data_IF_743482412481
#
_entry.id   IF_743482412481
#
_cell.length_a   1.000
_cell.length_b   1.000
_cell.length_c   1.000
_cell.angle_alpha   90.00
_cell.angle_beta   90.00
_cell.angle_gamma   90.00
#
_symmetry.space_group_name_H-M   'P 1'
#
loop_
_entity.id
_entity.type
_entity.pdbx_description
1 polymer ?
#
# COMPACT_ATOMS: atom_id res chain seq x y z
N UNK A 1 -17.82 -24.44 -5.80
CA UNK A 1 -17.43 -22.89 -5.24
C UNK A 1 -15.87 -23.08 -4.27
N UNK A 2 -15.18 -22.18 -4.41
CA UNK A 2 -13.85 -21.89 -3.43
C UNK A 2 -13.77 -20.28 -2.99
N UNK A 3 -13.69 -20.14 -1.99
CA UNK A 3 -13.29 -18.73 -1.22
C UNK A 3 -12.02 -18.24 -1.50
N UNK A 4 -11.93 -17.03 -1.76
CA UNK A 4 -10.71 -15.99 -1.72
C UNK A 4 -10.53 -15.82 -0.60
N UNK A 5 -8.83 -15.74 -0.29
CA UNK A 5 -8.16 -15.31 0.85
C UNK A 5 -7.20 -14.60 0.21
N UNK A 6 -7.07 -12.99 0.44
CA UNK A 6 -6.56 -12.04 0.46
C UNK A 6 -5.14 -11.90 2.24
N UNK A 7 -4.17 -11.62 1.15
CA UNK A 7 -2.99 -11.09 2.39
C UNK A 7 -1.81 -10.45 1.89
N UNK A 8 -1.46 -9.04 2.06
CA UNK A 8 -0.04 -8.44 2.48
C UNK A 8 0.87 -9.00 2.85
N UNK A 9 1.82 -9.08 1.53
CA UNK A 9 2.77 -9.90 2.10
C UNK A 9 4.21 -9.30 1.22
N UNK A 10 4.82 -8.58 2.15
CA UNK A 10 5.59 -7.58 1.69
C UNK A 10 5.65 -6.47 1.34
N UNK A 11 5.22 -5.70 0.14
CA UNK A 11 5.28 -4.53 -0.73
C UNK A 11 3.78 -4.94 -1.63
N UNK A 12 3.34 -6.60 -1.79
CA UNK A 12 2.40 -7.38 -2.30
C UNK A 12 1.34 -7.56 -2.01
N UNK A 13 0.05 -7.91 -2.12
CA UNK A 13 -1.09 -8.77 -2.69
C UNK A 13 -0.72 -9.82 -3.27
N UNK A 14 -1.49 -10.56 -2.11
CA UNK A 14 -1.13 -12.14 -2.43
C UNK A 14 -2.54 -12.52 -2.08
N UNK A 15 -3.55 -13.34 -3.67
CA UNK A 15 -4.45 -13.77 -3.28
C UNK A 15 -4.68 -15.04 -3.91
N UNK A 16 -5.29 -15.97 -3.09
CA UNK A 16 -5.63 -17.46 -3.39
C UNK A 16 -7.27 -18.17 -3.01
N UNK A 17 -7.05 -18.76 -4.09
CA UNK A 17 -8.74 -19.47 -3.82
C UNK A 17 -8.57 -20.94 -2.89
N UNK A 18 -9.02 -20.78 -1.94
CA UNK A 18 -9.25 -22.00 -1.11
C UNK A 18 -10.10 -23.07 -0.82
N UNK A 19 -9.49 -24.00 -2.05
CA UNK A 19 -9.89 -25.59 -2.22
C UNK A 19 -10.36 -26.07 -1.08
N UNK A 20 -10.85 -27.64 -1.08
CA UNK A 20 -10.86 -28.77 -0.43
C UNK A 20 -9.71 -28.96 0.73
N UNK A 21 -9.45 -28.56 1.88
CA UNK A 21 -8.34 -28.83 2.10
C UNK A 21 -8.37 -30.58 2.32
N UNK A 22 -7.47 -31.26 2.31
CA UNK A 22 -6.88 -32.76 2.42
C UNK A 22 -6.37 -32.90 4.03
N UNK A 23 -6.51 -34.26 3.85
CA UNK A 23 -6.32 -34.55 5.66
C UNK A 23 -4.75 -34.71 5.72
N UNK A 24 -4.47 -34.24 6.97
CA UNK A 24 -3.42 -34.24 7.17
C UNK A 24 -2.05 -35.11 6.54
N UNK A 25 -2.50 -36.26 6.49
CA UNK A 25 -1.86 -37.64 6.33
C UNK A 25 -1.70 -37.95 5.01
N UNK A 26 -2.33 -36.96 3.81
CA UNK A 26 -2.40 -37.26 2.50
C UNK A 26 -1.85 -35.63 2.52
N UNK A 27 -0.90 -34.86 2.99
CA UNK A 27 0.13 -34.00 2.52
C UNK A 27 1.62 -34.51 2.24
N UNK A 28 1.95 -34.02 1.28
CA UNK A 28 3.46 -35.07 1.27
C UNK A 28 4.32 -34.51 2.09
N UNK A 29 5.47 -35.35 2.02
CA UNK A 29 6.18 -34.73 3.22
C UNK A 29 7.63 -34.21 2.67
N UNK A 30 7.84 -33.59 1.78
CA UNK A 30 8.78 -33.33 1.02
C UNK A 30 8.81 -31.44 1.24
N UNK A 31 10.23 -31.29 2.01
CA UNK A 31 10.22 -30.04 3.10
C UNK A 31 10.68 -28.84 2.12
N UNK A 32 10.64 -29.08 0.78
CA UNK A 32 10.85 -27.98 -0.39
C UNK A 32 10.07 -26.99 -0.16
N UNK A 33 10.62 -25.61 0.02
CA UNK A 33 9.65 -24.40 0.14
C UNK A 33 8.31 -23.86 -0.52
N UNK A 34 7.65 -23.77 -0.75
CA UNK A 34 6.89 -22.90 -1.91
C UNK A 34 6.88 -21.58 -2.51
N UNK A 35 8.31 -21.27 -1.75
CA UNK A 35 8.85 -19.86 -1.95
C UNK A 35 9.92 -19.78 -2.21
N UNK A 36 10.21 -19.19 -3.62
CA UNK A 36 11.30 -18.98 -4.84
C UNK A 36 12.38 -17.91 -4.12
N UNK A 37 13.45 -17.86 -4.75
CA UNK A 37 14.42 -17.21 -4.21
C UNK A 37 14.08 -15.46 -4.72
N UNK A 38 13.34 -15.21 -5.23
CA UNK A 38 13.12 -13.78 -5.19
C UNK A 38 11.41 -13.57 -3.95
N UNK A 39 11.09 -14.46 -3.41
CA UNK A 39 9.98 -14.25 -2.60
C UNK A 39 8.60 -14.75 -3.36
N UNK A 40 8.72 -15.27 -4.77
CA UNK A 40 7.52 -15.69 -5.50
C UNK A 40 7.11 -17.02 -5.22
N UNK A 41 5.50 -16.53 -5.24
CA UNK A 41 5.01 -18.36 -4.79
C UNK A 41 5.63 -19.33 -6.14
N UNK A 42 6.36 -20.69 -5.38
CA UNK A 42 6.69 -21.78 -6.26
C UNK A 42 5.27 -23.02 -6.16
N UNK A 43 4.73 -22.84 -7.06
CA UNK A 43 3.66 -24.28 -7.07
C UNK A 43 4.30 -25.56 -7.53
N UNK A 44 3.55 -26.59 -6.53
CA UNK A 44 4.20 -28.13 -7.17
C UNK A 44 2.94 -28.45 -7.10
N UNK A 45 1.74 -28.03 -6.79
CA UNK A 45 0.44 -28.96 -7.57
C UNK A 45 -0.80 -27.90 -8.50
N UNK A 46 -1.47 -28.53 -9.14
CA UNK A 46 -2.26 -27.98 -10.19
C UNK A 46 -3.38 -27.64 -10.03
N UNK A 47 -4.13 -27.61 -8.90
CA UNK A 47 -5.36 -27.90 -8.58
C UNK A 47 -6.13 -26.24 -7.84
N UNK A 48 -4.91 -25.38 -7.63
CA UNK A 48 -5.63 -24.03 -6.72
C UNK A 48 -4.83 -22.65 -7.89
N UNK A 49 -6.51 -22.14 -7.97
CA UNK A 49 -6.25 -21.04 -8.82
C UNK A 49 -5.81 -19.42 -7.78
N UNK A 50 -4.79 -19.13 -8.84
CA UNK A 50 -3.80 -17.60 -7.69
C UNK A 50 -4.38 -16.92 -8.51
N UNK A 51 -4.31 -15.02 -8.02
CA UNK A 51 -3.72 -14.13 -8.72
C UNK A 51 -2.72 -13.65 -7.20
N UNK A 52 -1.78 -13.34 -8.02
CA UNK A 52 -0.86 -12.01 -7.39
C UNK A 52 -0.75 -11.43 -8.32
N UNK A 53 -1.14 -9.73 -7.56
CA UNK A 53 -0.78 -8.69 -8.13
C UNK A 53 0.65 -8.32 -7.24
N UNK A 54 1.79 -8.38 -8.16
CA UNK A 54 2.95 -7.95 -8.27
C UNK A 54 3.01 -6.71 -8.13
N UNK A 55 2.99 -5.69 -7.51
CA UNK A 55 3.53 -4.54 -7.25
C UNK A 55 4.98 -4.52 -7.56
N UNK A 56 5.45 -4.09 -8.54
CA UNK A 56 6.94 -3.75 -9.33
C UNK A 56 7.78 -2.44 -8.06
N UNK A 57 8.47 -3.18 -7.58
CA UNK A 57 9.40 -2.07 -6.41
C UNK A 57 9.71 -1.06 -7.35
N UNK A 58 9.44 0.05 -6.91
CA UNK A 58 9.26 1.26 -7.58
C UNK A 58 10.80 1.96 -7.38
N UNK A 59 11.68 2.58 -7.95
CA UNK A 59 12.83 3.30 -7.97
C UNK A 59 12.47 4.53 -6.98
N UNK A 60 13.08 5.16 -5.88
CA UNK A 60 13.12 5.94 -4.91
C UNK A 60 12.71 7.23 -6.39
N UNK A 61 11.80 7.87 -6.17
CA UNK A 61 11.28 9.34 -7.52
C UNK A 61 11.27 10.35 -6.48
N UNK A 62 12.11 11.44 -6.61
CA UNK A 62 11.99 12.80 -6.07
C UNK A 62 11.09 13.50 -6.21
N UNK A 63 9.78 13.91 -5.81
CA UNK A 63 8.84 14.57 -5.68
C UNK A 63 9.10 15.58 -6.85
N UNK A 64 8.33 15.89 -8.37
CA UNK A 64 8.54 17.15 -9.06
C UNK A 64 7.98 18.29 -8.42
N UNK A 65 9.34 19.26 -8.93
CA UNK A 65 8.96 20.58 -7.89
C UNK A 65 7.95 20.84 -8.66
N UNK A 66 6.90 21.99 -7.13
CA UNK A 66 6.25 22.47 -7.84
C UNK A 66 6.42 23.67 -8.04
N UNK A 67 6.11 24.35 -9.18
CA UNK A 67 6.10 25.72 -10.02
C UNK A 67 5.04 25.98 -9.77
N UNK A 68 6.22 27.44 -9.33
CA UNK A 68 5.78 29.17 -8.55
C UNK A 68 5.49 29.90 -9.71
N UNK A 69 5.56 30.07 -10.82
CA UNK A 69 6.04 30.23 -12.20
C UNK A 69 4.98 30.97 -12.85
N UNK A 70 4.03 32.37 -12.36
CA UNK A 70 3.78 32.63 -13.24
C UNK A 70 3.05 33.73 -12.41
N UNK A 71 3.23 35.02 -11.75
CA UNK A 71 2.50 36.19 -11.46
C UNK A 71 2.25 37.28 -12.49
N UNK A 72 0.93 37.56 -12.77
CA UNK A 72 1.26 38.82 -13.91
C UNK A 72 1.59 40.02 -13.72
N UNK A 73 1.97 41.18 -14.51
CA UNK A 73 2.50 42.18 -14.24
C UNK A 73 1.35 43.06 -13.61
N UNK A 74 0.52 43.21 -13.39
CA UNK A 74 -0.37 43.86 -12.70
C UNK A 74 -0.67 43.30 -10.85
N UNK A 75 -0.05 42.51 -10.81
CA UNK A 75 -0.05 41.80 -9.24
C UNK A 75 1.23 42.10 -8.74
N UNK A 76 1.99 42.56 -9.27
CA UNK A 76 3.55 43.11 -9.25
C UNK A 76 3.48 45.16 -8.91
N UNK A 77 2.41 45.27 -9.48
CA UNK A 77 2.35 47.03 -9.54
C UNK A 77 1.73 47.61 -8.44
N UNK A 78 0.40 46.41 -8.25
CA UNK A 78 -0.48 46.60 -7.21
C UNK A 78 -0.61 45.87 -5.93
N UNK A 79 0.32 45.85 -5.50
CA UNK A 79 0.93 45.07 -4.19
C UNK A 79 -0.01 45.19 -3.11
N UNK A 80 -1.32 46.03 -3.00
CA UNK A 80 -1.78 46.56 -2.21
C UNK A 80 -1.53 47.10 -1.13
N UNK A 81 -0.35 47.99 -1.48
CA UNK A 81 0.59 49.10 -0.51
C UNK A 81 0.29 50.23 -0.58
N UNK A 82 -0.27 51.08 -0.34
CA UNK A 82 -0.02 52.94 -0.48
C UNK A 82 0.82 53.20 -1.81
N UNK A 83 1.79 52.75 -1.98
CA UNK A 83 2.47 53.32 -2.86
C UNK A 83 2.24 52.45 -4.43
N UNK A 84 2.01 51.26 -3.96
CA UNK A 84 0.84 50.87 -5.19
C UNK A 84 -0.24 51.71 -5.71
N UNK A 85 -1.16 51.89 -4.82
CA UNK A 85 -2.07 52.96 -5.04
C UNK A 85 -1.80 53.92 -5.71
N UNK A 86 -0.68 54.74 -5.52
CA UNK A 86 -0.36 55.93 -5.41
C UNK A 86 0.52 55.89 -7.51
N UNK A 87 0.65 54.65 -7.63
CA UNK A 87 1.32 54.15 -9.12
C UNK A 87 0.26 54.51 -9.80
N UNK A 88 -1.23 53.62 -9.35
CA UNK A 88 -2.14 53.71 -10.26
C UNK A 88 -2.53 55.16 -10.68
N UNK A 89 -2.37 55.96 -9.53
CA UNK A 89 -3.11 57.33 -9.22
C UNK A 89 -2.17 57.96 -11.23
N UNK A 90 -1.04 57.90 -10.70
CA UNK A 90 -0.10 58.41 -11.67
C UNK A 90 -0.37 57.79 -13.12
N UNK A 91 -0.76 56.72 -13.08
CA UNK A 91 -0.78 55.99 -14.67
C UNK A 91 -2.69 57.03 -15.14
N UNK A 92 -2.98 56.79 -14.43
CA UNK A 92 -4.81 57.17 -14.42
C UNK A 92 -4.88 59.06 -14.93
N UNK A 93 -3.58 59.58 -13.89
CA UNK A 93 -3.38 61.47 -13.94
C UNK A 93 -3.04 61.39 -15.55
N UNK A 94 -2.19 60.53 -15.88
CA UNK A 94 -1.10 60.65 -16.93
C UNK A 94 -2.19 60.14 -18.47
N UNK A 95 -2.20 59.56 -18.34
CA UNK A 95 -3.92 59.12 -19.54
C UNK A 95 -4.61 60.48 -20.01
N UNK A 96 -5.22 61.08 -18.13
CA UNK A 96 -5.94 61.88 -18.33
C UNK A 96 -5.29 63.47 -19.08
N UNK A 97 -4.61 63.38 -19.19
CA UNK A 97 -3.28 64.70 -19.88
C UNK A 97 -3.27 64.30 -20.44
N UNK A 98 -2.90 63.36 -21.08
CA UNK A 98 -2.45 62.72 -22.42
C UNK A 98 -4.08 62.99 -23.40
N UNK A 99 -5.44 62.64 -22.85
CA UNK A 99 -6.32 62.86 -23.48
C UNK A 99 -6.69 64.62 -23.55
N UNK A 100 -6.11 65.20 -22.47
CA UNK A 100 -6.11 66.71 -22.37
C UNK A 100 -5.62 67.38 -23.54
N UNK A 101 -4.15 66.52 -23.91
CA UNK A 101 -3.17 66.86 -24.64
C UNK A 101 -3.77 66.95 -25.78
N UNK A 102 -4.18 65.82 -26.87
CA UNK A 102 -5.20 65.80 -27.39
C UNK A 102 -6.07 66.70 -27.89
N UNK A 103 -6.73 66.89 -26.88
CA UNK A 103 -7.82 67.82 -27.46
C UNK A 103 -7.66 69.28 -27.51
N UNK A 104 -6.33 69.61 -26.68
CA UNK A 104 -5.53 70.92 -26.50
C UNK A 104 -4.86 70.64 -28.12
N UNK A 105 -4.56 69.96 -28.47
CA UNK A 105 -3.95 70.02 -29.83
C UNK A 105 -4.76 70.11 -31.00
N UNK A 106 -5.71 69.77 -30.94
CA UNK A 106 -6.93 69.60 -32.05
C UNK A 106 -7.71 71.31 -31.69
N UNK A 107 -7.54 71.99 -30.66
CA UNK A 107 -7.69 73.25 -30.80
C UNK A 107 -7.14 74.81 -30.64
N UNK A 108 -5.64 74.27 -30.20
CA UNK A 108 -5.07 75.11 -29.72
C UNK A 108 -3.29 75.15 -30.28
N UNK A 109 -3.21 74.03 -31.13
CA UNK A 109 -2.22 73.58 -31.86
C UNK A 109 -0.85 73.17 -30.46
N UNK A 110 0.33 73.11 -31.13
CA UNK A 110 1.59 73.41 -30.29
C UNK A 110 1.56 73.03 -28.90
N UNK A 111 0.65 74.37 -28.32
CA UNK A 111 0.78 74.41 -27.07
C UNK A 111 -0.06 72.98 -26.30
N UNK A 112 -0.68 71.99 -26.84
CA UNK A 112 -1.07 70.84 -26.00
C UNK A 112 0.21 69.98 -26.14
N UNK A 113 1.44 69.87 -26.52
CA UNK A 113 2.11 68.92 -27.41
C UNK A 113 2.49 68.75 -25.68
N UNK A 114 3.08 70.13 -24.58
CA UNK A 114 3.70 69.93 -23.50
C UNK A 114 3.03 69.13 -22.65
N UNK A 115 1.56 68.93 -22.76
CA UNK A 115 0.91 67.95 -22.09
C UNK A 115 0.49 66.50 -22.37
N UNK A 116 0.85 66.20 -23.78
CA UNK A 116 1.16 65.65 -24.03
C UNK A 116 2.65 64.73 -23.43
N UNK A 117 3.07 65.13 -23.25
CA UNK A 117 4.59 64.80 -23.29
C UNK A 117 4.97 64.51 -21.25
N UNK A 118 3.89 65.40 -20.55
CA UNK A 118 4.08 65.44 -19.09
C UNK A 118 3.18 64.18 -18.76
N UNK A 119 2.04 63.70 -19.59
CA UNK A 119 1.76 62.54 -19.68
C UNK A 119 2.03 61.45 -19.61
N UNK A 120 2.98 61.05 -21.00
CA UNK A 120 3.78 60.07 -21.02
C UNK A 120 4.72 59.74 -19.93
N UNK A 121 5.13 61.18 -19.50
CA UNK A 121 6.36 60.80 -18.57
C UNK A 121 5.51 60.25 -17.20
N UNK A 122 4.75 60.81 -16.68
CA UNK A 122 3.63 60.50 -15.85
C UNK A 122 3.42 58.44 -15.93
N UNK A 123 3.32 58.30 -17.39
CA UNK A 123 2.91 56.52 -17.16
C UNK A 123 4.51 56.26 -17.52
N UNK A 124 5.31 56.32 -17.86
CA UNK A 124 6.62 55.73 -17.97
C UNK A 124 7.35 55.39 -16.31
N UNK A 125 7.64 56.68 -15.56
CA UNK A 125 7.97 56.75 -14.42
C UNK A 125 7.30 55.16 -14.00
N UNK A 126 6.35 54.78 -13.35
CA UNK A 126 5.79 53.33 -12.90
C UNK A 126 6.09 52.32 -13.51
N UNK A 127 6.34 52.45 -15.05
CA UNK A 127 6.81 50.86 -15.57
C UNK A 127 7.84 51.15 -15.47
N UNK A 128 8.88 52.05 -15.69
CA UNK A 128 10.07 51.91 -15.24
C UNK A 128 10.73 51.40 -13.95
N UNK A 129 9.88 51.72 -13.06
CA UNK A 129 10.28 51.36 -11.59
C UNK A 129 9.98 50.09 -11.10
N UNK A 130 8.50 49.53 -12.09
CA UNK A 130 7.91 48.30 -12.07
C UNK A 130 9.16 47.00 -12.99
N UNK A 131 9.57 47.70 -13.68
CA UNK A 131 10.73 46.98 -14.91
C UNK A 131 11.96 46.51 -13.81
N UNK A 132 12.49 47.88 -13.32
CA UNK A 132 13.44 47.73 -12.22
C UNK A 132 13.31 46.63 -10.86
N UNK A 133 12.33 46.76 -10.91
CA UNK A 133 11.72 45.72 -9.26
C UNK A 133 11.71 44.19 -9.71
N UNK A 134 10.84 44.10 -11.22
CA UNK A 134 11.19 42.47 -11.86
C UNK A 134 12.07 42.22 -12.26
N UNK A 135 13.16 42.77 -12.38
CA UNK A 135 14.24 42.54 -12.76
C UNK A 135 15.22 41.68 -11.24
N UNK A 136 15.54 42.61 -10.29
CA UNK A 136 15.82 42.11 -9.27
C UNK A 136 15.03 40.69 -8.57
N UNK A 137 13.33 40.84 -8.77
CA UNK A 137 12.82 40.00 -8.25
C UNK A 137 13.19 38.31 -9.36
N UNK A 138 13.48 38.61 -10.62
CA UNK A 138 13.54 37.81 -11.29
C UNK A 138 15.40 37.11 -11.01
N UNK A 139 16.06 38.07 -11.13
CA UNK A 139 17.71 37.61 -10.47
C UNK A 139 17.80 37.03 -8.90
N UNK A 140 17.18 37.38 -7.89
CA UNK A 140 16.43 36.40 -6.77
C UNK A 140 16.06 35.48 -7.13
N UNK A 141 15.20 34.88 -7.73
CA UNK A 141 14.21 33.66 -8.08
C UNK A 141 14.93 32.82 -8.49
N UNK A 142 16.05 33.58 -10.10
CA UNK A 142 16.94 32.31 -10.55
C UNK A 142 18.03 32.02 -9.97
N UNK A 143 18.48 32.88 -9.00
CA UNK A 143 19.59 32.50 -8.04
C UNK A 143 18.70 31.32 -6.87
N UNK A 144 17.57 31.44 -6.55
CA UNK A 144 17.13 30.22 -5.95
C UNK A 144 16.62 29.42 -6.82
N UNK A 145 16.51 29.21 -8.04
CA UNK A 145 15.85 27.96 -9.05
C UNK A 145 17.46 27.51 -8.92
N UNK A 146 18.60 27.85 -9.54
CA UNK A 146 19.67 27.53 -9.56
C UNK A 146 19.85 26.70 -8.28
N UNK A 147 20.18 27.38 -7.27
CA UNK A 147 20.20 27.04 -6.06
C UNK A 147 19.49 25.43 -5.23
N UNK A 148 18.39 25.36 -5.88
CA UNK A 148 17.63 24.64 -5.65
C UNK A 148 17.76 23.50 -6.81
N UNK A 149 18.23 23.57 -8.08
CA UNK A 149 18.52 22.71 -8.84
C UNK A 149 19.99 22.06 -8.79
N UNK A 150 20.49 22.90 -8.06
CA UNK A 150 22.10 21.81 -7.97
C UNK A 150 22.09 21.57 -6.55
N UNK A 151 21.23 21.40 -5.60
CA UNK A 151 20.35 20.57 -4.59
C UNK A 151 20.14 18.92 -4.88
N UNK A 152 19.05 19.61 -5.87
CA UNK A 152 18.40 18.22 -6.16
C UNK A 152 19.15 17.37 -7.53
N UNK A 153 19.91 18.14 -8.24
CA UNK A 153 21.09 17.26 -9.04
C UNK A 153 21.60 16.39 -8.02
N UNK A 154 22.14 16.98 -7.05
CA UNK A 154 23.36 16.78 -5.82
C UNK A 154 22.99 15.07 -5.43
N UNK A 155 20.77 15.79 -4.87
CA UNK A 155 20.35 14.39 -4.45
C UNK A 155 19.83 13.50 -4.98
N UNK A 156 19.51 13.31 -6.37
CA UNK A 156 19.81 12.07 -7.50
C UNK A 156 20.99 11.46 -7.56
N UNK A 157 22.18 12.45 -7.70
CA UNK A 157 23.71 11.40 -7.57
C UNK A 157 23.43 10.94 -6.70
N UNK A 158 23.42 11.13 -5.37
CA UNK A 158 23.28 10.56 -4.18
C UNK A 158 22.19 8.92 -3.95
N UNK A 159 21.39 9.48 -4.22
CA UNK A 159 20.62 8.63 -4.48
C UNK A 159 20.88 7.25 -5.31
N UNK A 160 21.41 7.74 -6.76
CA UNK A 160 22.00 6.39 -7.86
C UNK A 160 22.94 5.95 -7.49
N UNK A 161 23.89 6.64 -6.77
CA UNK A 161 24.86 5.98 -6.22
C UNK A 161 24.44 4.74 -4.93
N UNK A 162 23.63 5.19 -4.12
CA UNK A 162 23.18 4.58 -3.35
C UNK A 162 22.07 3.13 -3.89
N UNK A 163 20.88 3.55 -4.56
CA UNK A 163 20.57 2.51 -5.52
C UNK A 163 21.43 1.75 -5.75
N UNK A 164 22.42 2.22 -6.79
CA UNK A 164 23.36 0.95 -7.62
C UNK A 164 24.30 0.24 -6.47
N UNK A 165 24.61 0.90 -4.57
CA UNK A 165 25.10 -0.24 -3.58
C UNK A 165 24.30 -1.10 -3.24
N UNK A 166 23.14 -0.71 -3.15
CA UNK A 166 21.84 -1.87 -2.92
C UNK A 166 21.67 -2.86 -4.03
N UNK A 167 21.92 -2.73 -5.17
CA UNK A 167 21.96 -3.30 -6.27
C UNK A 167 22.96 -4.59 -6.02
N UNK A 168 23.82 -4.33 -6.22
CA UNK A 168 25.18 -4.89 -5.48
C UNK A 168 25.19 -5.40 -4.17
N UNK A 169 24.30 -5.49 -3.21
CA UNK A 169 24.44 -5.91 -1.94
C UNK A 169 23.24 -7.51 -2.85
N UNK A 170 22.04 -6.58 -3.06
CA UNK A 170 21.34 -7.76 -3.76
C UNK A 170 21.81 -8.80 -4.22
N UNK A 171 22.76 -8.69 -5.21
CA UNK A 171 23.74 -9.93 -6.11
C UNK A 171 25.03 -10.56 -5.15
N UNK A 172 25.89 -9.95 -4.31
CA UNK A 172 26.61 -10.37 -3.68
C UNK A 172 26.16 -10.07 -2.09
N UNK A 173 26.13 -10.03 -0.85
CA UNK A 173 25.81 -9.55 0.49
C UNK A 173 26.93 -10.47 0.89
N UNK A 174 28.05 -10.00 0.59
CA UNK A 174 29.71 -10.00 1.28
C UNK A 174 29.89 -8.78 2.12
N UNK A 175 30.70 -9.23 2.99
CA UNK A 175 31.19 -8.01 3.87
C UNK A 175 32.04 -6.72 3.71
N UNK A 176 32.33 -7.17 2.38
CA UNK A 176 33.03 -5.85 1.48
C UNK A 176 31.71 -4.97 0.91
N UNK A 177 30.81 -5.23 0.05
CA UNK A 177 29.57 -5.06 -0.12
C UNK A 177 28.91 -4.33 0.86
N UNK A 178 28.08 -4.73 1.91
CA UNK A 178 27.84 -4.58 3.30
C UNK A 178 28.38 -3.36 3.73
N UNK A 179 29.87 -3.16 3.61
CA UNK A 179 30.87 -2.03 4.24
C UNK A 179 30.97 -0.65 3.35
N UNK A 180 30.20 -1.08 1.93
CA UNK A 180 30.60 -0.07 1.01
C UNK A 180 28.87 0.23 0.93
N UNK A 181 27.83 -0.57 0.91
CA UNK A 181 26.75 0.30 1.20
C UNK A 181 26.26 1.11 2.53
N UNK A 182 27.11 0.64 3.72
CA UNK A 182 27.34 1.76 4.57
C UNK A 182 27.65 3.45 4.41
N UNK A 183 28.82 2.93 3.61
CA UNK A 183 29.46 4.26 3.45
C UNK A 183 28.77 5.22 1.91
N UNK A 184 28.04 4.91 1.05
CA UNK A 184 27.02 5.51 0.57
C UNK A 184 26.02 5.69 1.03
N UNK A 185 25.24 4.99 1.89
CA UNK A 185 24.00 5.58 2.99
C UNK A 185 24.19 6.74 4.26
N UNK A 186 25.53 6.37 4.72
CA UNK A 186 26.25 7.34 5.50
C UNK A 186 26.45 9.02 4.57
N UNK A 187 26.50 9.10 3.53
CA UNK A 187 26.29 10.56 2.95
C UNK A 187 25.07 11.06 2.65
N UNK A 188 24.09 9.87 2.58
CA UNK A 188 22.55 10.43 2.05
C UNK A 188 21.92 11.21 3.04
N UNK A 189 21.93 12.46 2.70
CA UNK A 189 21.44 13.78 3.52
C UNK A 189 20.04 13.70 2.95
N UNK A 190 19.22 12.81 3.09
CA UNK A 190 17.55 12.57 2.03
C UNK A 190 16.86 11.77 3.83
N UNK A 191 15.84 12.52 3.97
CA UNK A 191 14.13 11.67 4.24
C UNK A 191 14.61 10.04 4.13
N UNK A 192 14.44 9.26 5.48
CA UNK A 192 14.25 7.77 5.70
C UNK A 192 13.15 7.74 3.84
N UNK A 193 12.05 8.40 4.45
CA UNK A 193 10.89 7.90 3.78
C UNK A 193 10.87 7.90 2.01
N UNK A 194 11.91 8.66 1.29
CA UNK A 194 12.26 8.73 0.13
C UNK A 194 12.97 7.44 -0.46
N UNK A 195 13.80 6.60 0.46
CA UNK A 195 14.78 5.54 -0.03
C UNK A 195 14.08 4.31 0.70
N UNK A 196 13.68 4.41 1.93
CA UNK A 196 13.20 3.53 2.41
C UNK A 196 12.74 2.02 2.33
N UNK A 197 11.68 2.18 1.32
CA UNK A 197 10.95 1.44 0.36
C UNK A 197 12.07 0.30 -0.05
N UNK A 198 13.51 0.81 -1.01
CA UNK A 198 14.18 0.38 -1.90
C UNK A 198 15.42 -0.37 -0.68
N UNK A 199 15.81 -0.09 0.49
CA UNK A 199 16.30 -0.72 1.05
C UNK A 199 15.58 -2.06 1.50
N UNK A 200 14.30 -1.94 1.95
CA UNK A 200 13.62 -2.86 2.76
C UNK A 200 13.52 -3.89 1.53
N UNK A 201 13.09 -3.48 0.90
CA UNK A 201 13.16 -4.55 -0.68
C UNK A 201 14.30 -5.09 -1.13
N UNK A 202 15.44 -4.79 -0.94
CA UNK A 202 16.53 -4.88 -1.09
C UNK A 202 16.96 -6.46 -0.23
N UNK A 203 16.88 -6.33 1.07
CA UNK A 203 16.70 -6.77 2.37
C UNK A 203 16.01 -7.79 2.25
N UNK A 204 14.85 -7.77 1.67
CA UNK A 204 13.56 -8.99 1.73
C UNK A 204 13.94 -10.24 0.69
N UNK A 205 14.92 -9.47 -0.49
CA UNK A 205 15.68 -10.33 -1.55
C UNK A 205 16.65 -10.62 -1.16
N UNK A 206 17.44 -10.44 -0.04
CA UNK A 206 19.02 -11.26 0.44
C UNK A 206 18.36 -11.88 1.11
N UNK A 207 17.57 -12.02 2.21
CA UNK A 207 16.72 -12.78 2.66
C UNK A 207 16.01 -14.09 2.26
N UNK A 208 15.50 -13.95 1.49
CA UNK A 208 15.06 -14.78 0.36
C UNK A 208 16.33 -16.04 -0.47
N UNK A 209 16.92 -14.83 -1.47
CA UNK A 209 17.86 -15.78 -2.12
C UNK A 209 18.98 -16.78 -1.34
N UNK A 210 19.28 -16.08 0.20
CA UNK A 210 20.00 -16.95 0.92
C UNK A 210 19.10 -17.74 1.56
N UNK A 211 18.50 -17.94 2.00
CA UNK A 211 17.13 -18.89 2.66
C UNK A 211 16.98 -19.69 1.44
N UNK A 212 16.94 -19.58 -0.08
CA UNK A 212 16.63 -20.58 -1.10
C UNK A 212 18.32 -21.34 -1.08
N UNK A 213 19.59 -20.27 -0.98
CA UNK A 213 20.68 -20.79 -1.20
C UNK A 213 21.11 -21.92 -0.05
N UNK A 214 21.10 -21.63 1.09
CA UNK A 214 21.32 -22.16 2.70
C UNK A 214 20.53 -22.86 3.00
N UNK A 215 19.13 -23.06 2.55
CA UNK A 215 18.33 -24.16 3.68
C UNK A 215 17.74 -23.34 4.73
N UNK A 216 16.63 -23.62 5.82
CA UNK A 216 15.91 -22.77 6.80
C UNK A 216 16.90 -23.62 8.03
N UNK A 217 17.57 -24.79 8.09
CA UNK A 217 18.14 -25.14 8.89
C UNK A 217 19.13 -24.41 9.84
N UNK A 218 19.41 -23.20 8.32
CA UNK A 218 20.23 -22.23 8.94
C UNK A 218 19.85 -20.78 9.43
N UNK A 219 18.47 -20.65 9.50
CA UNK A 219 17.90 -19.51 9.57
C UNK A 219 18.64 -18.60 10.24
N UNK A 220 18.88 -18.99 11.53
CA UNK A 220 19.88 -17.97 12.58
C UNK A 220 21.04 -16.86 12.19
N UNK A 221 21.80 -17.71 10.72
CA UNK A 221 22.85 -17.60 10.29
C UNK A 221 22.10 -16.72 9.55
N UNK A 222 20.73 -16.44 8.63
CA UNK A 222 20.08 -15.99 7.40
C UNK A 222 20.00 -14.52 8.44
N UNK A 223 19.06 -15.19 9.79
CA UNK A 223 18.46 -13.76 10.21
C UNK A 223 19.55 -12.86 10.77
N UNK A 224 20.74 -12.99 11.14
CA UNK A 224 22.43 -12.93 11.33
C UNK A 224 22.85 -11.74 10.08
N UNK A 225 22.49 -12.17 9.24
CA UNK A 225 23.16 -11.42 7.57
C UNK A 225 22.13 -10.44 7.07
N UNK A 226 20.46 -10.85 7.13
CA UNK A 226 19.38 -9.82 7.01
C UNK A 226 19.80 -8.49 8.11
N UNK A 227 20.12 -9.01 9.36
CA UNK A 227 20.45 -8.20 10.29
C UNK A 227 21.72 -6.92 10.42
N UNK A 228 22.79 -7.32 9.83
CA UNK A 228 23.88 -6.56 9.18
C UNK A 228 23.24 -5.53 8.18
N UNK A 229 22.57 -6.19 7.05
CA UNK A 229 22.30 -5.97 5.69
C UNK A 229 21.24 -5.06 5.94
N UNK A 230 21.05 -4.60 7.12
CA UNK A 230 19.60 -3.77 7.49
C UNK A 230 20.38 -2.56 7.54
N UNK A 231 21.29 -2.83 9.07
CA UNK A 231 22.20 -2.00 9.80
C UNK A 231 23.35 -1.12 8.21
N UNK A 232 23.59 -2.18 7.37
CA UNK A 232 24.50 -1.49 6.27
C UNK A 232 23.28 -0.23 5.84
N UNK A 233 22.42 -1.08 5.32
CA UNK A 233 21.21 -0.20 4.28
C UNK A 233 20.81 1.52 5.32
N UNK A 234 20.71 1.12 6.39
CA UNK A 234 20.41 2.67 7.22
C UNK A 234 18.79 2.01 7.31
N UNK A 235 18.39 0.61 7.71
CA UNK A 235 16.92 0.38 8.17
C UNK A 235 17.09 0.77 9.77
N UNK A 236 15.70 1.66 9.58
CA UNK A 236 15.67 1.44 11.48
C UNK A 236 14.96 0.34 11.91
N UNK A 237 15.33 0.08 13.08
CA UNK A 237 15.27 -0.98 14.22
C UNK A 237 13.60 -1.69 13.78
N UNK A 238 12.53 -1.11 13.63
CA UNK A 238 11.37 -1.51 13.47
C UNK A 238 11.23 -2.09 12.27
N UNK A 239 11.99 -1.36 11.28
CA UNK A 239 11.80 -1.52 10.03
C UNK A 239 12.49 -3.00 9.53
N UNK A 240 13.48 -3.53 10.01
CA UNK A 240 14.65 -4.50 9.86
C UNK A 240 13.55 -5.42 10.70
N UNK A 241 12.92 -5.52 11.35
CA UNK A 241 11.90 -6.24 12.51
C UNK A 241 11.01 -6.95 11.26
N UNK A 242 10.28 -6.12 10.93
CA UNK A 242 9.24 -6.02 10.07
C UNK A 242 9.44 -6.78 8.61
N UNK A 243 10.81 -7.01 8.14
CA UNK A 243 11.53 -7.25 6.90
C UNK A 243 11.74 -8.68 7.11
N UNK A 244 12.23 -9.12 8.45
CA UNK A 244 12.30 -10.74 8.77
C UNK A 244 10.50 -11.65 9.35
N UNK A 245 10.16 -10.20 9.36
CA UNK A 245 8.43 -11.01 9.78
C UNK A 245 7.96 -11.32 8.50
N UNK A 246 8.09 -9.96 7.59
CA UNK A 246 7.34 -10.47 6.23
C UNK A 246 8.53 -11.98 5.22
N UNK A 247 9.75 -12.34 5.77
CA UNK A 247 10.12 -13.10 4.75
C UNK A 247 9.30 -14.50 5.31
N UNK A 248 9.36 -14.24 7.12
CA UNK A 248 8.26 -16.13 7.72
C UNK A 248 6.66 -15.84 7.20
N UNK A 249 6.35 -14.65 7.62
CA UNK A 249 4.94 -14.38 6.77
C UNK A 249 4.57 -14.92 5.25
N UNK A 250 5.71 -14.61 4.34
CA UNK A 250 5.75 -15.19 2.84
C UNK A 250 5.89 -16.75 3.14
N UNK A 251 6.75 -17.35 3.53
CA UNK A 251 6.94 -18.60 3.40
C UNK A 251 5.36 -19.31 4.07
N UNK A 252 4.93 -18.81 5.69
CA UNK A 252 3.89 -19.28 5.50
C UNK A 252 2.78 -19.62 4.92
N UNK A 253 2.67 -17.97 4.57
CA UNK A 253 1.27 -18.32 3.78
C UNK A 253 1.38 -18.99 2.06
N UNK A 254 2.27 -19.07 1.80
CA UNK A 254 2.84 -19.64 0.50
C UNK A 254 2.58 -21.18 1.27
N UNK A 255 3.07 -21.88 1.92
CA UNK A 255 2.88 -23.24 2.51
C UNK A 255 0.76 -23.43 2.46
N UNK A 256 0.23 -22.40 2.98
CA UNK A 256 -0.52 -22.48 3.45
C UNK A 256 -1.50 -22.57 1.95
N UNK A 257 -0.97 -21.34 0.75
CA UNK A 257 -1.67 -21.53 -0.35
C UNK A 257 -1.65 -22.68 -1.09
N UNK A 258 0.02 -23.36 -1.29
CA UNK A 258 -0.36 -24.81 -1.68
C UNK A 258 -0.79 -25.74 -0.91
N UNK A 259 -1.47 -25.77 0.23
CA UNK A 259 -2.33 -27.01 0.76
C UNK A 259 -0.96 -27.81 1.33
N UNK A 260 0.04 -27.42 1.30
CA UNK A 260 1.69 -28.33 1.48
C UNK A 260 2.00 -27.99 3.35
N UNK A 261 1.01 -27.17 4.42
CA UNK A 261 1.89 -26.82 5.61
C UNK A 261 1.66 -28.54 6.49
N UNK A 262 2.06 -29.69 6.15
CA UNK A 262 2.12 -30.57 7.15
C UNK A 262 3.19 -30.80 7.87
N UNK A 263 3.33 -31.58 8.39
CA UNK A 263 4.45 -31.99 9.85
C UNK A 263 6.01 -31.57 9.72
N UNK A 264 6.13 -31.81 8.14
CA UNK A 264 7.65 -31.70 8.13
C UNK A 264 7.67 -30.37 7.58
N UNK A 265 6.47 -30.12 6.61
CA UNK A 265 6.98 -28.17 6.24
C UNK A 265 6.36 -27.09 7.64
N UNK A 266 5.71 -27.72 8.36
CA UNK A 266 5.68 -27.08 9.88
C UNK A 266 7.18 -27.19 10.54
N UNK A 267 7.99 -27.96 10.75
CA UNK A 267 9.05 -27.94 11.16
C UNK A 267 9.85 -26.75 10.48
N UNK A 268 9.91 -26.74 9.20
CA UNK A 268 11.23 -26.08 8.25
C UNK A 268 10.29 -24.94 8.60
N UNK A 269 8.95 -23.85 8.75
CA UNK A 269 8.21 -22.95 9.34
C UNK A 269 8.56 -22.58 10.57
N UNK A 270 8.87 -23.24 11.12
CA UNK A 270 9.28 -23.32 13.05
C UNK A 270 10.94 -23.09 13.38
N UNK A 271 11.14 -23.63 12.52
CA UNK A 271 13.29 -23.45 12.42
C UNK A 271 13.49 -22.16 12.03
N UNK A 272 12.41 -21.75 11.16
CA UNK A 272 12.17 -20.42 10.43
C UNK A 272 12.08 -19.45 11.79
N UNK A 273 10.85 -18.94 12.20
CA UNK A 273 10.34 -18.32 13.55
C UNK A 273 11.31 -18.39 14.25
N UNK A 274 11.60 -19.87 14.98
CA UNK A 274 13.31 -19.34 16.18
C UNK A 274 14.36 -19.15 15.91
N UNK A 275 14.54 -19.45 13.97
CA UNK A 275 16.13 -18.32 14.04
C UNK A 275 16.14 -17.33 13.45
N UNK A 276 15.04 -16.63 13.35
CA UNK A 276 14.55 -15.37 13.15
C UNK A 276 14.25 -14.54 14.34
N UNK A 277 13.84 -15.06 15.59
CA UNK A 277 13.82 -14.56 16.83
C UNK A 277 12.33 -13.86 17.01
N UNK A 278 11.02 -14.81 15.99
CA UNK A 278 9.78 -14.07 15.66
C UNK A 278 9.12 -14.88 16.95
N UNK A 279 8.49 -14.09 18.08
CA UNK A 279 7.42 -14.70 18.73
C UNK A 279 5.90 -14.99 18.19
N UNK A 280 5.29 -15.59 18.34
CA UNK A 280 3.65 -16.07 17.99
C UNK A 280 3.49 -14.73 18.09
N UNK A 281 3.64 -13.57 19.22
CA UNK A 281 3.00 -12.85 19.55
C UNK A 281 3.39 -11.20 18.64
N UNK A 282 4.26 -11.21 17.90
CA UNK A 282 5.11 -10.79 16.73
C UNK A 282 4.33 -10.41 15.68
N UNK A 283 3.61 -11.73 15.64
CA UNK A 283 2.76 -12.21 14.23
C UNK A 283 1.17 -12.71 14.50
N UNK A 284 0.42 -12.29 15.12
CA UNK A 284 -0.88 -13.22 15.61
C UNK A 284 -1.74 -13.18 14.69
N UNK A 285 -1.80 -11.88 13.24
CA UNK A 285 -2.42 -12.96 12.04
C UNK A 285 -2.12 -14.37 11.90
N UNK A 286 -0.84 -14.11 11.51
CA UNK A 286 -0.10 -15.90 10.99
C UNK A 286 -0.61 -16.73 11.61
N UNK A 287 -0.21 -17.07 13.14
CA UNK A 287 -0.55 -17.48 14.00
C UNK A 287 -1.46 -18.11 14.19
N UNK A 288 -2.77 -17.36 13.92
CA UNK A 288 -4.50 -17.35 13.91
C UNK A 288 -4.91 -17.83 12.88
N UNK A 289 -3.89 -17.68 11.43
CA UNK A 289 -4.39 -17.82 10.32
C UNK A 289 -3.92 -19.52 9.90
N UNK A 290 -2.69 -19.82 10.79
CA UNK A 290 -2.16 -21.04 10.87
C UNK A 290 -3.23 -22.23 11.70
N UNK A 291 -3.59 -21.23 12.53
CA UNK A 291 -4.69 -22.26 13.17
C UNK A 291 -6.29 -22.67 12.47
N UNK A 292 -6.27 -21.90 11.78
CA UNK A 292 -7.48 -21.60 11.11
C UNK A 292 -7.34 -22.37 9.99
N UNK A 293 -6.61 -22.68 9.31
CA UNK A 293 -6.36 -23.84 8.60
C UNK A 293 -6.00 -24.79 8.82
N UNK A 294 -5.48 -25.31 9.63
CA UNK A 294 -5.13 -26.65 10.61
C UNK A 294 -6.73 -26.95 10.80
N UNK A 295 -7.77 -26.19 11.21
CA UNK A 295 -8.87 -26.43 11.47
C UNK A 295 -9.70 -26.94 10.68
N UNK A 296 -9.53 -26.42 9.82
CA UNK A 296 -10.27 -26.72 8.63
C UNK A 296 -9.50 -28.33 7.63
N UNK A 297 -9.06 -28.93 8.31
CA UNK A 297 -8.28 -30.16 7.50
C UNK A 297 -9.68 -31.42 7.85
N UNK A 298 -9.73 -32.34 6.81
CA UNK A 298 -10.13 -33.25 6.97
C UNK A 298 -12.35 -32.60 7.07
N UNK A 299 -12.03 -31.47 6.94
CA UNK A 299 -13.58 -30.88 6.76
C UNK A 299 -13.99 -31.54 5.86
N UNK A 300 -15.55 -31.81 5.68
CA UNK A 300 -16.10 -32.12 4.26
C UNK A 300 -17.61 -32.27 4.52
N UNK A 301 -18.19 -32.54 3.32
CA UNK A 301 -19.86 -32.60 3.37
C UNK A 301 -20.25 -33.44 4.65
N UNK A 302 -19.48 -34.53 4.87
CA UNK A 302 -20.02 -35.83 5.99
C UNK A 302 -19.55 -35.78 7.18
N UNK A 303 -18.58 -34.80 7.16
CA UNK A 303 -18.28 -34.67 9.08
C UNK A 303 -18.11 -33.09 9.07
N UNK A 304 -19.55 -32.45 8.05
CA UNK A 304 -19.13 -30.89 8.51
C UNK A 304 -19.64 -30.95 10.01
N UNK A 305 -18.71 -29.56 10.99
CA UNK A 305 -19.19 -29.26 11.59
C UNK A 305 -20.67 -28.86 12.62
N UNK A 306 -20.86 -29.42 13.85
CA UNK A 306 -22.39 -28.68 14.54
C UNK A 306 -22.22 -28.11 15.27
N UNK A 307 -22.78 -26.76 15.35
CA UNK A 307 -23.28 -26.17 16.65
C UNK A 307 -24.73 -25.49 17.13
N UNK A 308 -24.81 -25.05 18.69
CA UNK A 308 -25.77 -24.58 18.64
C UNK A 308 -26.01 -23.53 18.26
N UNK A 309 -27.55 -23.42 17.85
CA UNK A 309 -28.40 -21.82 17.27
C UNK A 309 -29.36 -21.56 18.20
N UNK A 310 -28.77 -19.81 18.62
CA UNK A 310 -30.11 -19.30 18.81
C UNK A 310 -31.49 -18.82 18.28
N UNK A 311 -31.47 -18.80 16.77
CA UNK A 311 -32.20 -18.65 15.90
C UNK A 311 -32.99 -19.91 15.37
N UNK A 312 -34.33 -19.87 15.14
CA UNK A 312 -34.76 -21.28 14.78
C UNK A 312 -34.44 -21.30 13.41
N UNK A 313 -34.41 -22.20 13.56
CA UNK A 313 -34.15 -23.54 12.30
C UNK A 313 -35.31 -23.94 11.52
N UNK A 314 -35.26 -23.94 10.45
CA UNK A 314 -35.71 -24.87 9.48
C UNK A 314 -36.11 -26.19 9.39
N UNK A 315 -36.72 -27.10 9.09
CA UNK A 315 -36.66 -28.22 8.56
C UNK A 315 -35.43 -28.94 8.09
N UNK A 316 -34.80 -29.62 8.33
CA UNK A 316 -33.61 -30.29 8.01
C UNK A 316 -31.95 -28.87 7.99
N UNK A 317 -32.21 -28.01 8.78
CA UNK A 317 -31.94 -27.16 8.94
C UNK A 317 -30.92 -27.13 10.00
N UNK A 318 -29.01 -26.98 10.36
CA UNK A 318 -28.46 -26.98 11.35
C UNK A 318 -27.93 -26.11 11.29
N UNK A 319 -26.68 -25.51 12.34
CA UNK A 319 -26.02 -24.87 12.44
C UNK A 319 -24.81 -25.67 12.51
N UNK A 320 -23.93 -24.62 11.63
CA UNK A 320 -22.50 -25.16 11.01
C UNK A 320 -21.13 -24.39 11.95
N UNK A 321 -21.62 -23.01 11.73
CA UNK A 321 -20.92 -22.41 12.54
C UNK A 321 -21.39 -20.97 13.28
N UNK A 322 -20.94 -20.75 14.17
CA UNK A 322 -21.87 -19.52 14.80
C UNK A 322 -20.04 -18.70 15.42
N UNK A 323 -20.15 -17.52 15.30
CA UNK A 323 -19.18 -16.27 15.34
C UNK A 323 -19.86 -15.42 15.80
N UNK A 324 -18.84 -14.57 16.61
CA UNK A 324 -19.09 -12.73 17.00
C UNK A 324 -18.25 -11.82 15.78
N UNK A 325 -19.69 -11.35 15.50
CA UNK A 325 -18.82 -10.03 13.98
C UNK A 325 -19.02 -8.86 14.51
N UNK A 326 -18.40 -8.25 13.66
CA UNK A 326 -18.77 -6.46 14.03
C UNK A 326 -19.42 -5.96 12.01
N UNK A 327 -20.22 -5.90 11.81
CA UNK A 327 -20.78 -5.29 11.16
C UNK A 327 -19.82 -4.35 10.09
N UNK A 328 -19.38 -4.00 9.26
CA UNK A 328 -19.25 -2.57 8.76
C UNK A 328 -20.25 -1.37 9.06
N UNK A 329 -19.32 -0.30 9.67
CA UNK A 329 -19.92 0.68 10.34
C UNK A 329 -21.06 0.79 11.11
N UNK A 330 -20.63 -0.54 12.13
CA UNK A 330 -21.71 -0.75 13.11
C UNK A 330 -20.22 -0.66 14.22
N UNK A 331 -20.12 -0.03 15.55
CA UNK A 331 -19.42 0.04 16.61
C UNK A 331 -19.91 -1.45 17.83
N UNK A 332 -21.09 -2.13 17.74
CA UNK A 332 -21.10 -3.18 18.15
C UNK A 332 -21.00 -4.47 17.48
N UNK A 333 -20.65 -5.48 18.29
CA UNK A 333 -21.07 -6.74 17.81
C UNK A 333 -21.95 -7.40 18.11
N UNK A 334 -21.86 -8.60 16.98
CA UNK A 334 -23.59 -9.04 17.08
C UNK A 334 -23.24 -10.69 16.28
N UNK A 335 -23.95 -11.54 16.59
CA UNK A 335 -23.43 -13.10 16.41
C UNK A 335 -24.26 -13.44 14.89
N UNK A 336 -22.84 -13.68 13.91
CA UNK A 336 -23.27 -14.44 12.43
C UNK A 336 -23.28 -15.84 12.72
N UNK A 337 -24.25 -16.53 12.15
CA UNK A 337 -24.78 -18.44 12.13
C UNK A 337 -24.81 -18.85 10.90
N UNK A 338 -23.71 -19.50 10.77
CA UNK A 338 -23.51 -20.04 8.97
C UNK A 338 -24.48 -21.60 9.40
N UNK A 339 -25.34 -22.05 8.44
CA UNK A 339 -26.00 -22.88 8.25
C UNK A 339 -26.06 -23.81 7.20
N UNK A 340 -26.37 -25.43 7.19
CA UNK A 340 -26.33 -25.52 6.05
C UNK A 340 -27.46 -24.96 4.28
N UNK A 341 -28.19 -23.87 4.83
CA UNK A 341 -29.30 -23.69 4.21
C UNK A 341 -28.95 -21.99 3.74
N UNK A 342 -28.57 -21.30 4.90
CA UNK A 342 -28.20 -19.52 5.20
C UNK A 342 -27.39 -19.43 5.95
N UNK A 343 -26.93 -17.93 5.75
CA UNK A 343 -26.01 -17.09 6.59
C UNK A 343 -26.79 -15.88 7.16
N UNK A 344 -26.72 -15.58 8.64
CA UNK A 344 -28.28 -14.93 9.28
C UNK A 344 -27.41 -14.58 10.14
N UNK A 345 -27.75 -12.98 10.28
CA UNK A 345 -27.04 -12.62 11.49
C UNK A 345 -28.00 -11.89 12.65
N UNK A 346 -28.01 -12.17 13.65
CA UNK A 346 -28.53 -11.73 14.87
C UNK A 346 -28.62 -10.75 15.44
N UNK A 347 -29.30 -9.14 15.02
CA UNK A 347 -28.37 -8.10 15.30
C UNK A 347 -29.65 -7.27 15.02
N UNK A 348 -29.88 -6.09 15.17
CA UNK A 348 -30.80 -4.88 14.76
C UNK A 348 -30.99 -4.31 12.99
N UNK A 349 -30.00 -4.89 12.73
CA UNK A 349 -30.34 -4.77 10.87
C UNK A 349 -29.87 -6.86 10.85
N UNK A 350 -31.17 -7.07 10.89
CA UNK A 350 -31.57 -8.16 10.40
C UNK A 350 -31.01 -8.87 9.03
N UNK A 351 -30.17 -9.48 8.85
CA UNK A 351 -29.39 -9.76 7.51
C UNK A 351 -29.93 -11.27 7.09
N UNK A 352 -30.03 -11.83 6.19
CA UNK A 352 -30.98 -13.30 6.12
C UNK A 352 -30.08 -13.49 4.66
N UNK A 353 -28.66 -14.11 4.00
CA UNK A 353 -28.66 -14.55 2.80
C UNK A 353 -28.66 -16.61 2.78
N UNK A 354 -30.03 -16.44 1.98
CA UNK A 354 -30.27 -18.13 1.62
C UNK A 354 -28.70 -18.38 0.71
N UNK A 355 -27.72 -19.58 0.99
CA UNK A 355 -26.83 -20.28 0.52
C UNK A 355 -26.27 -20.11 -1.19
N UNK A 356 -27.80 -20.47 -1.84
CA UNK A 356 -27.51 -20.96 -3.55
C UNK A 356 -27.77 -19.42 -4.02
N UNK A 357 -27.90 -18.14 -3.35
CA UNK A 357 -27.53 -16.81 -3.74
C UNK A 357 -26.16 -16.48 -3.62
N UNK A 358 -25.27 -16.99 -2.81
CA UNK A 358 -24.14 -16.68 -2.54
C UNK A 358 -23.03 -16.75 -3.80
N UNK A 359 -22.78 -15.64 -4.43
CA UNK A 359 -22.36 -15.52 -5.79
C UNK A 359 -20.51 -15.85 -5.65
N UNK A 360 -20.04 -15.07 -4.23
CA UNK A 360 -18.48 -15.18 -3.98
C UNK A 360 -18.38 -14.56 -2.79
N UNK A 361 -17.47 -15.04 -1.98
CA UNK A 361 -16.68 -14.99 -0.63
C UNK A 361 -15.21 -14.44 -0.75
N UNK A 362 -14.92 -13.55 -0.50
CA UNK A 362 -13.37 -12.79 -0.27
C UNK A 362 -13.58 -12.53 1.18
N UNK A 363 -12.13 -12.85 1.82
CA UNK A 363 -11.69 -13.21 3.08
C UNK A 363 -10.31 -12.18 2.79
N UNK A 364 -10.23 -10.66 3.86
CA UNK A 364 -9.25 -9.99 3.90
C UNK A 364 -8.67 -10.80 5.59
N UNK A 365 -7.24 -11.18 5.18
CA UNK A 365 -7.07 -11.36 6.62
C UNK A 365 -6.30 -11.10 7.45
N UNK A 366 -5.72 -9.39 6.60
CA UNK A 366 -4.74 -8.50 7.55
C UNK A 366 -6.19 -7.46 7.91
N UNK A 367 -7.01 -7.52 7.17
CA UNK A 367 -8.48 -6.74 7.82
C UNK A 367 -9.45 -7.52 8.57
N UNK A 368 -9.15 -8.47 9.29
CA UNK A 368 -9.88 -9.52 9.78
C UNK A 368 -11.12 -9.48 9.03
N UNK A 369 -11.41 -9.37 7.76
CA UNK A 369 -13.06 -9.15 7.05
C UNK A 369 -13.25 -9.90 6.42
N UNK A 370 -14.47 -10.03 5.93
CA UNK A 370 -15.38 -11.32 5.43
C UNK A 370 -16.25 -10.07 4.06
N UNK A 371 -16.14 -10.79 3.21
CA UNK A 371 -17.07 -10.08 1.99
C UNK A 371 -18.11 -10.86 1.78
N UNK A 372 -18.99 -11.13 1.69
CA UNK A 372 -20.29 -11.86 0.99
C UNK A 372 -20.76 -11.21 -0.06
N UNK A 373 -20.74 -11.93 -1.37
CA UNK A 373 -21.76 -11.37 -2.56
C UNK A 373 -22.69 -12.24 -2.64
N UNK A 374 -23.78 -11.67 -2.74
CA UNK A 374 -25.08 -12.19 -2.92
C UNK A 374 -25.84 -11.50 -4.22
N UNK A 375 -26.37 -12.79 -5.11
CA UNK A 375 -27.38 -12.56 -6.00
C UNK A 375 -28.70 -11.81 -5.29
N UNK A 376 -28.97 -10.53 -5.81
CA UNK A 376 -30.26 -9.62 -5.26
C UNK A 376 -30.08 -9.04 -4.47
N UNK A 377 -28.46 -8.56 -3.66
CA UNK A 377 -28.26 -7.77 -2.87
C UNK A 377 -27.53 -6.55 -3.80
N UNK A 378 -27.82 -5.47 -3.30
CA UNK A 378 -27.43 -4.49 -4.25
C UNK A 378 -25.86 -3.28 -3.57
N UNK A 379 -25.53 -4.29 -2.42
CA UNK A 379 -24.04 -4.11 -1.78
C UNK A 379 -23.78 -5.53 -1.35
N UNK A 380 -22.43 -5.86 -1.51
CA UNK A 380 -21.73 -7.06 -0.63
C UNK A 380 -22.57 -6.54 0.90
N UNK A 381 -21.92 -7.43 1.31
CA UNK A 381 -22.12 -8.37 3.23
C UNK A 381 -20.71 -8.25 3.88
N UNK A 382 -20.46 -6.98 4.21
CA UNK A 382 -19.13 -6.71 4.62
C UNK A 382 -19.21 -6.60 6.69
N UNK A 383 -18.44 -7.13 7.31
CA UNK A 383 -18.29 -7.90 8.44
C UNK A 383 -16.87 -8.09 8.86
N UNK A 384 -16.35 -7.65 10.18
CA UNK A 384 -14.59 -7.96 10.82
C UNK A 384 -15.23 -9.61 11.63
N UNK A 385 -14.22 -10.28 11.49
CA UNK A 385 -14.66 -11.78 12.47
C UNK A 385 -13.42 -11.85 12.80
N UNK A 386 -13.60 -12.54 14.23
CA UNK A 386 -12.28 -13.12 14.82
C UNK A 386 -11.45 -14.08 14.55
N UNK A 387 -12.38 -15.40 12.92
CA UNK A 387 -11.93 -16.21 12.53
C UNK A 387 -12.15 -16.10 11.17
N UNK A 388 -11.78 -15.39 10.37
CA UNK A 388 -11.91 -14.55 9.22
C UNK A 388 -12.35 -15.61 8.03
N UNK A 389 -10.79 -16.54 7.89
CA UNK A 389 -10.81 -17.65 7.03
C UNK A 389 -11.74 -18.76 7.18
N UNK A 390 -11.95 -19.32 8.73
CA UNK A 390 -12.51 -20.47 9.12
C UNK A 390 -13.98 -20.02 8.64
N UNK A 391 -14.28 -18.75 9.13
CA UNK A 391 -16.02 -18.18 8.45
C UNK A 391 -16.22 -18.52 7.42
N UNK A 392 -15.40 -18.06 6.00
CA UNK A 392 -15.46 -18.03 4.81
C UNK A 392 -15.38 -19.66 4.29
N UNK A 393 -14.75 -20.51 4.88
CA UNK A 393 -14.70 -21.86 4.73
C UNK A 393 -16.16 -22.20 5.35
N UNK A 394 -16.46 -22.43 6.18
CA UNK A 394 -17.94 -22.86 6.51
C UNK A 394 -19.38 -22.53 5.56
N UNK A 395 -18.83 -21.41 5.18
CA UNK A 395 -19.76 -20.44 4.25
C UNK A 395 -19.62 -21.50 3.00
N UNK A 396 -18.29 -21.51 2.21
CA UNK A 396 -18.19 -22.18 1.33
C UNK A 396 -18.30 -23.82 1.18
N UNK A 397 -18.48 -24.68 2.11
CA UNK A 397 -18.68 -25.78 2.43
C UNK A 397 -20.47 -25.55 2.44
N UNK A 398 -21.04 -24.70 3.15
CA UNK A 398 -22.58 -24.77 3.15
C UNK A 398 -22.94 -24.45 2.04
N UNK A 399 -22.37 -23.92 0.76
CA UNK A 399 -22.59 -24.36 -0.04
C UNK A 399 -22.50 -25.47 -1.55
N UNK A 400 -21.71 -26.26 -0.70
CA UNK A 400 -21.64 -27.05 -1.38
C UNK A 400 -22.50 -28.10 -0.81
N UNK A 401 -23.23 -28.18 0.18
CA UNK A 401 -24.12 -28.93 0.90
C UNK A 401 -25.49 -28.70 0.73
N UNK A 402 -25.58 -27.19 0.12
CA UNK A 402 -27.15 -27.20 -0.84
C UNK A 402 -27.46 -28.01 -2.28
N UNK A 403 -28.06 -28.70 -2.36
CA UNK A 403 -28.07 -29.37 -3.51
C UNK A 403 -29.01 -28.13 -4.42
N UNK A 404 -29.69 -27.39 -3.93
CA UNK A 404 -30.74 -26.33 -4.52
C UNK A 404 -29.73 -25.63 -6.02
N UNK A 405 -30.26 -25.58 -6.59
CA UNK A 405 -29.97 -25.07 -7.87
C UNK A 405 -30.16 -23.73 -8.02
N UNK A 406 -28.89 -22.83 -8.32
CA UNK A 406 -28.64 -21.39 -7.81
C UNK A 406 -29.82 -20.56 -8.45
N UNK A 407 -30.82 -21.33 -9.48
CA UNK A 407 -32.05 -20.80 -9.88
C UNK A 407 -33.09 -20.68 -9.31
N UNK A 408 -33.16 -21.56 -8.26
CA UNK A 408 -33.83 -21.29 -6.99
C UNK A 408 -33.85 -20.12 -5.70
N UNK A 409 -32.62 -19.76 -5.93
CA UNK A 409 -32.66 -18.36 -5.25
C UNK A 409 -33.33 -17.48 -5.05
#
# INVERSE_FOLDING_TARGET
MSFIVQKSLGNNFFRFAVGRRRDARSIDENPELSTGSNGEFIRHRPEIFYAADVRTIRSPEVPPPRSIATQPFWSTMVDGTRRGYIMLGLIALGALLLLLGLAVVSSKGAAGVFWIILGLVLIAIPFVITLQKRRVVRAHDTRIRKEREERDARNRELLSAYTAALEKLRDDPSDEVLAYVQRENEKLDLPYAIWADTAIGTVLHVGFSTLARIGADRAAEIAALMDRASDAAGLIAEDALAVKQAVYSTILWHFLADDRLGEQQLKVVRAIQEGFKIKPDDVPIDTSSEAQFIRLRGIDHRNAPRCESKIPLGLHEYCMYSAEIRPTGSQSTTNLYVTNKRVMMDGPKHFEVKVPAIDDILVDADANRVTIRASGTKTPIDFVAGEPIYLGAMTDLATRLDDRPKSFA
#
